data_IF_656954937833
#
_entry.id   IF_656954937833
#
_cell.length_a   1.000
_cell.length_b   1.000
_cell.length_c   1.000
_cell.angle_alpha   90.00
_cell.angle_beta   90.00
_cell.angle_gamma   90.00
#
_symmetry.space_group_name_H-M   'P 1'
#
loop_
_entity.id
_entity.type
_entity.pdbx_description
1 polymer ?
#
# COMPACT_ATOMS: atom_id res chain seq x y z
N UNK A 1 15.45 -9.31 9.09
CA UNK A 1 16.36 -9.74 7.27
C UNK A 1 15.51 -9.41 6.24
N UNK A 2 14.85 -10.59 6.26
CA UNK A 2 13.53 -10.44 5.14
C UNK A 2 12.85 -9.39 5.00
N UNK A 3 12.17 -8.56 6.35
CA UNK A 3 11.10 -7.71 6.29
C UNK A 3 12.19 -6.13 6.52
N UNK A 4 13.43 -6.31 6.85
CA UNK A 4 14.31 -5.19 7.12
C UNK A 4 14.49 -4.99 5.27
N UNK A 5 15.00 -5.95 4.61
CA UNK A 5 14.97 -5.61 3.11
C UNK A 5 13.50 -4.99 2.61
N UNK A 6 12.19 -6.17 2.72
CA UNK A 6 11.06 -5.50 1.97
C UNK A 6 11.07 -3.94 2.28
N UNK A 7 10.92 -3.87 3.59
CA UNK A 7 10.19 -2.61 4.54
C UNK A 7 10.68 -0.98 4.07
N UNK A 8 12.56 -1.63 3.93
CA UNK A 8 13.71 -0.59 3.33
C UNK A 8 13.53 -0.67 1.83
N UNK A 9 12.40 -0.71 1.19
CA UNK A 9 12.11 -0.22 -0.23
C UNK A 9 11.52 0.86 -0.18
N UNK A 10 11.32 1.56 0.74
CA UNK A 10 10.37 2.61 0.68
C UNK A 10 8.96 2.63 -0.35
N UNK A 11 8.40 1.66 0.11
CA UNK A 11 6.51 1.50 -0.06
C UNK A 11 6.19 2.23 0.96
N UNK A 12 5.29 3.06 -0.08
CA UNK A 12 4.17 4.13 0.72
C UNK A 12 3.69 3.66 2.05
N UNK A 13 3.17 2.00 1.90
CA UNK A 13 2.56 1.58 2.75
C UNK A 13 2.14 -0.18 2.23
N UNK A 14 1.95 -1.12 3.38
CA UNK A 14 1.44 -2.41 3.61
C UNK A 14 0.27 -2.31 3.54
N UNK A 15 -1.11 -2.70 2.81
CA UNK A 15 -2.31 -3.45 3.38
C UNK A 15 -2.51 -5.21 3.04
N UNK A 16 -3.26 -5.61 3.95
CA UNK A 16 -3.50 -6.80 4.24
C UNK A 16 -5.11 -7.02 3.44
N UNK A 17 -4.94 -7.79 3.36
CA UNK A 17 -6.72 -7.91 1.96
C UNK A 17 -7.24 -9.16 3.05
N UNK A 18 -8.51 -9.67 2.78
CA UNK A 18 -8.98 -10.57 3.04
C UNK A 18 -9.21 -10.27 5.14
N UNK A 19 -9.24 -9.57 5.85
CA UNK A 19 -9.08 -8.73 6.63
C UNK A 19 -7.81 -10.10 7.68
N UNK A 20 -6.45 -10.36 6.86
CA UNK A 20 -5.65 -10.95 7.43
C UNK A 20 -4.88 -9.77 8.58
N UNK A 21 -4.75 -10.41 9.50
CA UNK A 21 -4.10 -9.73 10.71
C UNK A 21 -2.79 -9.65 10.23
N UNK A 22 -1.74 -8.62 10.48
CA UNK A 22 -0.22 -8.93 10.46
C UNK A 22 0.33 -9.01 11.99
N UNK A 23 0.94 -9.73 12.05
CA UNK A 23 1.34 -10.23 13.41
C UNK A 23 2.22 -8.94 13.73
N UNK A 24 2.55 -9.46 15.34
CA UNK A 24 3.00 -8.66 16.25
C UNK A 24 4.92 -8.47 15.21
N UNK A 25 5.54 -9.29 15.20
CA UNK A 25 6.42 -9.48 14.39
C UNK A 25 6.94 -7.79 13.13
N UNK A 26 5.76 -8.58 12.21
CA UNK A 26 5.49 -7.19 11.04
C UNK A 26 5.07 -6.19 11.91
N UNK A 27 4.39 -5.68 11.92
CA UNK A 27 4.14 -4.52 13.29
C UNK A 27 5.23 -3.53 13.78
N UNK A 28 6.25 -4.72 14.34
CA UNK A 28 7.60 -3.80 14.95
C UNK A 28 8.52 -3.41 13.80
N UNK A 29 8.22 -4.14 12.73
CA UNK A 29 9.29 -3.98 11.21
C UNK A 29 8.67 -2.83 10.83
N UNK A 30 7.18 -2.60 10.17
CA UNK A 30 6.65 -1.64 10.03
C UNK A 30 6.69 -0.03 10.57
N UNK A 31 6.44 -0.08 12.32
CA UNK A 31 6.53 1.02 13.22
C UNK A 31 8.74 1.09 12.62
N UNK A 32 9.51 0.90 12.75
CA UNK A 32 11.43 0.71 12.85
C UNK A 32 10.94 1.41 11.73
N UNK A 33 10.40 1.09 10.47
CA UNK A 33 10.46 1.65 8.76
C UNK A 33 9.33 2.79 8.63
N UNK A 34 8.27 3.33 9.30
CA UNK A 34 8.16 4.31 9.25
C UNK A 34 6.51 3.71 8.75
N UNK A 35 6.49 3.03 8.26
CA UNK A 35 5.44 2.37 6.82
C UNK A 35 4.20 1.79 7.62
N UNK A 36 3.03 2.33 6.91
CA UNK A 36 1.42 2.57 7.04
C UNK A 36 1.01 0.99 6.52
N UNK A 37 0.29 0.20 8.05
CA UNK A 37 -0.16 -0.86 7.45
C UNK A 37 -2.06 -0.52 7.68
N UNK A 38 -2.52 -1.13 6.79
CA UNK A 38 -3.52 -0.96 6.47
C UNK A 38 -3.90 -2.28 6.01
N UNK A 39 -5.55 -2.78 6.25
CA UNK A 39 -6.39 -3.64 6.10
C UNK A 39 -7.66 -3.35 5.61
N UNK A 40 -8.06 -4.54 4.48
CA UNK A 40 -9.33 -4.31 4.18
C UNK A 40 -9.81 -5.64 4.06
N UNK A 41 -11.38 -5.92 3.87
CA UNK A 41 -12.06 -7.06 3.63
C UNK A 41 -12.24 -7.64 2.28
N UNK A 42 -11.52 -6.58 1.39
CA UNK A 42 -11.67 -6.66 0.20
C UNK A 42 -10.73 -8.41 -0.81
N UNK A 43 -10.80 -9.03 -1.20
CA UNK A 43 -10.14 -9.83 -1.88
C UNK A 43 -8.82 -9.17 -2.62
N UNK A 44 -7.71 -9.60 -2.84
CA UNK A 44 -6.33 -9.28 -3.28
C UNK A 44 -6.55 -8.44 -4.52
N UNK A 45 -7.17 -9.39 -5.31
CA UNK A 45 -7.38 -9.57 -6.66
C UNK A 45 -8.32 -7.75 -6.59
N UNK A 46 -9.86 -7.99 -6.19
CA UNK A 46 -10.26 -6.94 -5.95
C UNK A 46 -10.01 -5.65 -5.46
N UNK A 47 -9.06 -5.84 -4.95
CA UNK A 47 -8.44 -4.43 -4.06
C UNK A 47 -7.73 -4.07 -5.01
N UNK A 48 -6.21 -4.75 -5.57
CA UNK A 48 -5.75 -4.06 -6.77
C UNK A 48 -6.10 -3.70 -7.81
N UNK A 49 -7.66 -4.10 -7.98
CA UNK A 49 -8.20 -3.69 -9.61
C UNK A 49 -8.72 -2.14 -9.25
N UNK A 50 -8.99 -2.21 -8.16
CA UNK A 50 -9.35 -0.34 -7.66
C UNK A 50 -8.20 -0.10 -7.26
N UNK A 51 -7.52 0.43 -6.68
CA UNK A 51 -6.52 0.88 -6.32
C UNK A 51 -5.91 1.29 -7.33
N UNK A 52 -5.23 0.46 -8.44
CA UNK A 52 -4.66 0.68 -9.80
C UNK A 52 -5.67 1.62 -10.19
N UNK A 53 -6.87 1.26 -10.66
CA UNK A 53 -8.06 2.08 -11.09
C UNK A 53 -7.52 3.91 -11.03
N UNK A 54 -8.16 3.82 -9.19
CA UNK A 54 -7.64 5.39 -9.17
C UNK A 54 -6.71 5.65 -8.89
N UNK A 55 -5.39 4.89 -8.69
CA UNK A 55 -4.21 5.27 -8.32
C UNK A 55 -4.18 6.40 -10.04
N UNK A 56 -4.01 5.31 -11.47
CA UNK A 56 -4.16 5.58 -12.94
C UNK A 56 -4.16 6.85 -12.80
N UNK A 57 -5.60 7.58 -12.35
CA UNK A 57 -6.23 8.76 -12.25
C UNK A 57 -5.83 9.78 -12.02
N UNK A 58 -5.49 9.47 -10.73
CA UNK A 58 -4.75 10.46 -9.62
C UNK A 58 -3.46 10.70 -10.07
N UNK A 59 -2.13 9.82 -10.41
CA UNK A 59 -1.26 9.85 -10.87
C UNK A 59 -1.15 10.58 -12.33
N UNK A 60 -2.55 10.47 -13.10
CA UNK A 60 -2.35 11.00 -14.53
C UNK A 60 -1.90 12.22 -14.79
N UNK A 61 -0.63 12.39 -16.18
CA UNK A 61 -0.29 14.30 -16.02
C UNK A 61 -1.25 14.86 -16.48
N UNK A 62 -1.54 15.85 -15.66
CA UNK A 62 -2.46 17.13 -15.92
C UNK A 62 -1.83 17.89 -16.37
N UNK A 63 -2.87 18.78 -17.81
CA UNK A 63 -2.24 19.93 -18.65
C UNK A 63 -3.42 20.32 -18.52
N UNK A 64 -3.53 22.37 -18.12
CA UNK A 64 -4.26 23.29 -17.94
C UNK A 64 -4.17 23.71 -19.44
N UNK A 65 -5.37 23.75 -19.82
CA UNK A 65 -5.78 24.76 -21.56
C UNK A 65 -6.47 25.89 -20.98
N UNK A 66 -5.83 27.17 -21.11
CA UNK A 66 -7.07 28.41 -21.40
C UNK A 66 -7.72 27.84 -22.68
N UNK A 67 -9.34 28.67 -21.99
CA UNK A 67 -10.51 28.60 -22.98
C UNK A 67 -10.18 30.52 -23.43
#
# INVERSE_FOLDING_TARGET
EIYDKFLGMGAPCMVFCRELHPDETFLKYAHKYQCPVLMTKKATSAFMAEVIRWLNVRLAPMITIHG
#
